data_IF_565784493236
#
_entry.id   IF_565784493236
#
_cell.length_a   1.000
_cell.length_b   1.000
_cell.length_c   1.000
_cell.angle_alpha   90.00
_cell.angle_beta   90.00
_cell.angle_gamma   90.00
#
_symmetry.space_group_name_H-M   'P 1'
#
loop_
_entity.id
_entity.type
_entity.pdbx_description
1 polymer ?
#
# COMPACT_ATOMS: atom_id res chain seq x y z
N UNK A 1 -118.46 -42.19 31.75
CA UNK A 1 -119.81 -43.20 30.77
C UNK A 1 -118.79 -43.43 29.74
N UNK A 2 -118.00 -44.41 29.77
CA UNK A 2 -118.28 -45.71 29.84
C UNK A 2 -116.88 -46.10 28.64
N UNK A 3 -116.46 -47.10 29.50
CA UNK A 3 -115.46 -48.08 29.56
C UNK A 3 -115.70 -48.91 27.96
N UNK A 4 -114.65 -49.52 27.11
CA UNK A 4 -114.35 -50.10 26.08
C UNK A 4 -112.65 -50.74 26.11
N UNK A 5 -112.27 -51.76 27.13
CA UNK A 5 -111.38 -52.02 27.25
C UNK A 5 -111.04 -53.02 25.85
N UNK A 6 -110.78 -52.99 24.92
CA UNK A 6 -110.22 -54.43 24.04
C UNK A 6 -109.70 -55.67 24.19
N UNK A 7 -109.75 -56.55 24.58
CA UNK A 7 -109.47 -57.52 25.33
C UNK A 7 -108.59 -57.98 24.25
N UNK A 8 -107.22 -57.43 24.50
CA UNK A 8 -106.20 -58.10 23.28
C UNK A 8 -106.20 -59.98 23.36
N UNK A 9 -105.78 -60.25 21.77
CA UNK A 9 -106.06 -61.81 21.85
C UNK A 9 -105.27 -62.76 22.65
N UNK A 10 -105.03 -63.88 22.82
CA UNK A 10 -103.72 -64.49 23.29
C UNK A 10 -102.61 -64.86 22.59
N UNK A 11 -103.06 -64.16 21.52
CA UNK A 11 -101.40 -64.35 20.27
C UNK A 11 -100.84 -62.84 19.94
N UNK A 12 -101.27 -62.37 20.96
CA UNK A 12 -101.00 -60.73 20.73
C UNK A 12 -100.20 -60.94 22.22
N UNK A 13 -99.99 -61.56 22.96
CA UNK A 13 -99.30 -62.11 24.25
C UNK A 13 -98.10 -62.39 23.67
N UNK A 14 -97.84 -63.01 22.91
CA UNK A 14 -96.77 -63.71 22.31
C UNK A 14 -95.58 -62.85 21.90
N UNK A 15 -96.41 -62.12 21.32
CA UNK A 15 -95.49 -61.15 20.36
C UNK A 15 -94.38 -60.19 21.54
N UNK A 16 -95.89 -59.89 22.55
CA UNK A 16 -94.83 -58.87 23.58
C UNK A 16 -93.92 -59.51 24.87
N UNK A 17 -94.30 -60.52 24.73
CA UNK A 17 -92.94 -61.64 25.93
C UNK A 17 -91.26 -61.50 24.90
N UNK A 18 -91.52 -61.30 23.83
CA UNK A 18 -90.70 -61.52 22.99
C UNK A 18 -89.85 -60.31 21.98
N UNK A 19 -90.33 -59.58 22.61
CA UNK A 19 -89.43 -57.91 22.60
C UNK A 19 -89.04 -57.94 23.67
N UNK A 20 -89.86 -57.88 25.21
CA UNK A 20 -89.31 -57.70 26.78
C UNK A 20 -88.17 -58.30 26.54
N UNK A 21 -87.99 -59.95 25.98
CA UNK A 21 -87.20 -60.69 26.62
C UNK A 21 -85.98 -60.54 25.76
N UNK A 22 -85.94 -59.31 24.90
CA UNK A 22 -84.73 -59.22 23.72
C UNK A 22 -84.00 -58.23 24.72
N UNK A 23 -85.01 -57.45 25.21
CA UNK A 23 -84.59 -56.19 26.39
C UNK A 23 -83.93 -56.32 27.41
N UNK A 24 -84.29 -57.27 28.11
CA UNK A 24 -83.60 -57.80 29.32
C UNK A 24 -82.29 -58.70 29.27
N UNK A 25 -82.31 -59.29 28.35
CA UNK A 25 -80.62 -59.90 27.80
C UNK A 25 -79.78 -58.81 28.51
N UNK A 26 -79.15 -59.03 29.12
CA UNK A 26 -77.95 -58.34 29.87
C UNK A 26 -76.66 -58.73 29.25
N UNK A 27 -76.16 -57.84 28.45
CA UNK A 27 -75.08 -57.97 27.47
C UNK A 27 -73.89 -59.04 28.25
N UNK A 28 -73.25 -59.74 28.02
CA UNK A 28 -72.38 -60.40 28.54
C UNK A 28 -71.33 -59.73 28.56
N UNK A 29 -71.00 -59.88 30.14
CA UNK A 29 -69.32 -58.97 30.26
C UNK A 29 -68.57 -59.39 29.26
N UNK A 30 -68.40 -60.33 28.60
CA UNK A 30 -67.09 -60.55 27.48
C UNK A 30 -67.60 -59.50 26.37
N UNK A 31 -68.96 -59.22 25.70
CA UNK A 31 -68.84 -58.02 24.71
C UNK A 31 -68.87 -56.55 25.31
N UNK A 32 -69.16 -56.47 26.23
CA UNK A 32 -68.68 -55.37 26.22
C UNK A 32 -67.23 -55.05 27.44
N UNK A 33 -66.50 -56.09 27.71
CA UNK A 33 -64.85 -56.28 27.58
C UNK A 33 -64.75 -55.83 26.12
N UNK A 34 -65.01 -56.95 25.68
CA UNK A 34 -64.48 -56.71 23.99
C UNK A 34 -64.70 -55.60 23.27
N UNK A 35 -65.61 -54.50 23.46
CA UNK A 35 -65.72 -53.13 22.85
C UNK A 35 -64.56 -52.35 23.50
N UNK A 36 -64.41 -52.65 25.37
CA UNK A 36 -63.23 -51.80 25.67
C UNK A 36 -62.19 -51.89 25.06
N UNK A 37 -61.71 -53.24 24.88
CA UNK A 37 -60.35 -53.52 24.01
C UNK A 37 -60.46 -53.25 22.78
N UNK A 38 -61.53 -52.83 22.06
CA UNK A 38 -61.54 -52.36 20.78
C UNK A 38 -61.51 -50.49 20.66
N UNK A 39 -62.26 -50.49 21.53
CA UNK A 39 -61.81 -48.76 21.68
C UNK A 39 -60.05 -48.26 22.44
N UNK A 40 -60.23 -49.24 23.00
CA UNK A 40 -58.80 -48.88 23.95
C UNK A 40 -57.29 -49.24 22.08
N UNK A 41 -57.52 -49.95 21.43
CA UNK A 41 -56.74 -50.40 20.07
C UNK A 41 -56.66 -49.56 19.27
N UNK A 42 -58.44 -48.57 19.55
CA UNK A 42 -58.79 -47.54 18.07
C UNK A 42 -57.85 -46.48 18.55
N UNK A 43 -57.85 -46.36 20.08
CA UNK A 43 -57.39 -45.20 20.90
C UNK A 43 -56.07 -44.96 20.57
N UNK A 44 -55.47 -46.13 21.08
CA UNK A 44 -53.69 -46.89 20.82
C UNK A 44 -53.37 -46.37 19.30
N UNK A 45 -54.17 -46.86 18.35
CA UNK A 45 -54.02 -46.29 16.65
C UNK A 45 -53.69 -45.27 16.77
N UNK A 46 -54.40 -44.42 16.74
CA UNK A 46 -55.00 -43.06 16.96
C UNK A 46 -53.72 -42.13 17.00
N UNK A 47 -53.09 -42.48 18.93
CA UNK A 47 -52.03 -41.81 19.33
C UNK A 47 -50.75 -42.52 18.74
N UNK A 48 -51.00 -43.33 17.88
CA UNK A 48 -49.26 -44.21 17.53
C UNK A 48 -49.67 -43.35 15.93
N UNK A 49 -50.58 -42.84 15.28
CA UNK A 49 -50.99 -42.75 14.26
C UNK A 49 -50.06 -40.96 14.22
N UNK A 50 -51.01 -40.34 15.38
CA UNK A 50 -50.40 -38.96 15.80
C UNK A 50 -49.15 -38.70 16.23
N UNK A 51 -48.32 -40.04 16.41
CA UNK A 51 -47.01 -40.01 16.91
C UNK A 51 -45.95 -40.68 15.66
N UNK A 52 -46.52 -40.69 14.98
CA UNK A 52 -45.58 -41.73 13.88
C UNK A 52 -45.09 -40.79 13.17
N UNK A 53 -43.86 -41.06 12.90
CA UNK A 53 -43.26 -39.64 11.39
C UNK A 53 -43.10 -40.66 10.47
N UNK A 54 -43.40 -40.39 9.37
CA UNK A 54 -43.30 -40.80 8.07
C UNK A 54 -42.52 -39.83 7.37
N UNK A 55 -41.00 -40.62 6.92
CA UNK A 55 -39.69 -39.94 6.12
C UNK A 55 -40.43 -39.98 4.93
N UNK A 56 -40.24 -38.90 4.49
CA UNK A 56 -40.73 -38.64 2.69
C UNK A 56 -39.28 -38.72 2.52
N UNK A 57 -39.05 -39.70 1.02
CA UNK A 57 -37.59 -39.77 0.85
C UNK A 57 -37.53 -38.76 -0.64
N UNK A 58 -36.99 -37.57 -1.11
CA UNK A 58 -36.73 -37.24 -2.30
C UNK A 58 -35.62 -38.11 -2.76
N UNK A 59 -35.96 -38.14 -3.82
CA UNK A 59 -34.75 -38.67 -5.07
C UNK A 59 -34.59 -38.13 -6.16
N UNK A 60 -32.76 -37.86 -6.37
CA UNK A 60 -32.83 -37.04 -7.27
C UNK A 60 -30.81 -37.67 -8.14
N UNK A 61 -30.72 -37.82 -9.00
CA UNK A 61 -29.74 -38.48 -9.88
C UNK A 61 -28.78 -36.99 -10.18
N UNK A 62 -27.70 -37.44 -9.69
CA UNK A 62 -26.39 -36.56 -9.61
C UNK A 62 -25.53 -36.98 -9.94
N UNK A 63 -24.14 -35.86 -10.45
CA UNK A 63 -22.73 -36.28 -10.93
C UNK A 63 -21.86 -35.47 -9.53
N UNK A 64 -20.63 -36.36 -9.34
CA UNK A 64 -19.92 -36.18 -7.99
C UNK A 64 -19.01 -34.34 -9.47
N UNK A 65 -18.47 -33.45 -8.79
CA UNK A 65 -18.20 -32.07 -8.77
C UNK A 65 -17.29 -31.92 -7.97
N UNK A 66 -15.94 -31.05 -8.60
CA UNK A 66 -14.95 -30.70 -7.96
C UNK A 66 -15.91 -29.63 -7.19
N UNK A 67 -15.52 -30.06 -5.98
CA UNK A 67 -16.22 -28.60 -4.99
C UNK A 67 -15.51 -26.78 -4.92
N UNK A 68 -14.40 -27.35 -5.88
CA UNK A 68 -13.80 -25.49 -6.23
C UNK A 68 -13.42 -25.50 -7.67
N UNK A 69 -13.39 -24.22 -8.33
CA UNK A 69 -13.18 -24.10 -9.70
C UNK A 69 -11.91 -24.12 -9.61
N UNK A 70 -11.97 -24.50 -11.22
CA UNK A 70 -10.74 -24.76 -12.09
C UNK A 70 -9.43 -23.19 -11.61
N UNK A 71 -9.09 -23.43 -11.35
CA UNK A 71 -7.70 -22.32 -11.03
C UNK A 71 -6.72 -22.10 -12.66
N UNK A 72 -6.75 -20.82 -13.06
CA UNK A 72 -6.20 -20.54 -14.37
C UNK A 72 -5.26 -19.58 -13.97
N UNK A 73 -4.06 -20.41 -14.00
CA UNK A 73 -2.81 -19.30 -13.67
C UNK A 73 -2.35 -18.57 -14.91
N UNK A 74 -2.36 -17.18 -14.88
CA UNK A 74 -2.11 -16.39 -16.01
C UNK A 74 -0.44 -15.64 -15.32
N UNK A 75 0.21 -15.40 -16.24
CA UNK A 75 1.21 -13.98 -16.72
C UNK A 75 0.89 -12.80 -16.73
N UNK A 76 0.97 -11.80 -16.11
CA UNK A 76 0.30 -10.48 -15.98
C UNK A 76 1.25 -9.71 -17.11
N UNK A 77 3.03 -9.85 -17.12
CA UNK A 77 3.56 -9.17 -17.01
C UNK A 77 4.53 -9.59 -18.62
N UNK A 78 4.47 -10.90 -18.75
CA UNK A 78 4.89 -11.98 -20.42
C UNK A 78 6.58 -11.77 -20.16
N UNK A 79 6.96 -12.46 -21.34
CA UNK A 79 8.25 -12.39 -21.42
C UNK A 79 8.85 -14.01 -22.02
N UNK A 80 10.22 -14.29 -21.60
CA UNK A 80 11.02 -15.51 -22.65
C UNK A 80 10.40 -16.12 -21.35
N UNK A 81 10.12 -17.85 -21.62
CA UNK A 81 9.71 -19.21 -20.72
C UNK A 81 11.56 -19.67 -20.30
N UNK A 82 12.09 -19.14 -19.16
CA UNK A 82 13.48 -19.42 -18.47
C UNK A 82 13.46 -21.17 -18.25
N UNK A 83 12.40 -21.36 -17.38
CA UNK A 83 12.78 -22.45 -17.21
C UNK A 83 11.09 -23.35 -16.68
N UNK A 84 10.72 -24.83 -16.45
CA UNK A 84 9.63 -25.44 -16.61
C UNK A 84 9.59 -26.35 -15.53
N UNK A 85 9.44 -26.19 -14.41
CA UNK A 85 9.24 -26.90 -12.75
C UNK A 85 8.45 -27.54 -12.66
N UNK A 86 6.96 -28.05 -13.49
CA UNK A 86 6.22 -28.70 -13.46
C UNK A 86 5.79 -29.56 -14.57
N UNK A 87 4.99 -30.09 -14.46
CA UNK A 87 4.04 -31.22 -15.69
C UNK A 87 2.81 -31.41 -15.56
N UNK A 88 1.92 -31.92 -16.48
CA UNK A 88 0.83 -32.44 -16.58
C UNK A 88 0.65 -33.91 -15.72
N UNK A 89 -0.14 -33.84 -14.62
CA UNK A 89 -0.43 -34.27 -13.65
C UNK A 89 0.29 -34.43 -12.00
N UNK A 90 0.95 -33.39 -12.07
CA UNK A 90 2.25 -33.38 -11.06
C UNK A 90 1.16 -32.05 -9.72
N UNK A 91 1.19 -32.85 -8.21
CA UNK A 91 0.74 -32.41 -7.35
C UNK A 91 1.53 -31.22 -6.92
N UNK A 92 1.05 -30.06 -6.71
CA UNK A 92 2.15 -28.62 -6.35
C UNK A 92 0.99 -28.36 -5.15
N UNK A 93 2.15 -27.27 -4.68
CA UNK A 93 1.52 -26.66 -3.16
C UNK A 93 1.40 -25.67 -3.28
N UNK A 94 0.43 -24.64 -2.78
CA UNK A 94 0.28 -23.53 -2.94
C UNK A 94 1.65 -22.51 -2.61
N UNK A 95 1.90 -21.85 -3.53
CA UNK A 95 3.33 -20.59 -3.47
C UNK A 95 4.25 -21.71 -4.01
N UNK A 96 4.50 -22.76 -4.90
CA UNK A 96 4.96 -23.63 -5.44
C UNK A 96 5.50 -22.77 -6.68
N UNK A 97 6.69 -22.54 -7.07
CA UNK A 97 6.94 -21.92 -8.33
C UNK A 97 6.70 -23.07 -9.30
N UNK A 98 6.13 -22.38 -10.30
CA UNK A 98 5.64 -23.68 -11.49
C UNK A 98 6.59 -23.41 -12.49
N UNK A 99 7.00 -22.14 -12.75
CA UNK A 99 7.58 -21.89 -14.21
C UNK A 99 8.62 -20.08 -14.05
N UNK A 100 9.47 -20.13 -14.46
CA UNK A 100 10.39 -18.96 -14.45
C UNK A 100 10.22 -18.28 -15.80
N UNK A 101 9.60 -17.31 -15.92
CA UNK A 101 9.37 -15.96 -17.27
C UNK A 101 10.74 -15.12 -16.77
N UNK A 102 11.66 -14.73 -17.97
CA UNK A 102 12.64 -14.04 -17.81
C UNK A 102 12.61 -12.99 -18.98
N UNK A 103 12.95 -11.69 -18.52
CA UNK A 103 12.63 -10.72 -19.26
C UNK A 103 13.62 -9.64 -19.42
N UNK A 104 15.08 -9.76 -19.95
CA UNK A 104 16.48 -9.45 -19.77
C UNK A 104 16.14 -7.55 -19.69
N UNK A 105 15.19 -6.86 -20.17
CA UNK A 105 14.91 -5.66 -20.34
C UNK A 105 14.72 -5.09 -18.52
N UNK A 106 13.89 -5.71 -18.22
CA UNK A 106 13.53 -5.43 -16.60
C UNK A 106 14.50 -5.91 -15.85
N UNK A 107 15.55 -6.51 -16.18
CA UNK A 107 16.80 -6.89 -15.26
C UNK A 107 17.46 -5.61 -15.85
N UNK A 108 17.67 -5.52 -16.37
CA UNK A 108 19.05 -4.50 -17.14
C UNK A 108 17.95 -3.14 -16.57
N UNK A 109 16.99 -2.90 -16.98
CA UNK A 109 16.45 -1.30 -16.71
C UNK A 109 16.66 -1.29 -14.30
N UNK A 110 16.68 -2.49 -14.05
CA UNK A 110 16.53 -2.52 -12.54
C UNK A 110 18.13 -1.98 -12.16
N UNK A 111 18.99 -2.68 -12.78
CA UNK A 111 20.62 -2.57 -12.12
C UNK A 111 21.23 -1.30 -13.12
N UNK A 112 20.27 -0.83 -14.19
CA UNK A 112 20.87 0.77 -14.52
C UNK A 112 19.86 1.71 -13.19
N UNK A 113 18.75 1.26 -12.82
CA UNK A 113 18.57 2.49 -11.93
C UNK A 113 19.12 2.59 -10.61
N UNK A 114 19.66 0.91 -10.05
CA UNK A 114 20.12 0.94 -8.85
C UNK A 114 21.81 1.69 -9.36
N UNK A 115 22.43 1.36 -10.27
CA UNK A 115 23.62 2.43 -9.96
C UNK A 115 23.25 4.30 -10.06
N UNK A 116 22.50 4.20 -10.85
CA UNK A 116 21.23 5.45 -10.57
C UNK A 116 21.67 6.29 -9.22
N UNK A 117 20.84 5.26 -8.29
CA UNK A 117 20.65 5.20 -6.67
C UNK A 117 22.23 5.95 -6.41
N UNK A 118 23.36 4.63 -6.57
CA UNK A 118 24.53 4.85 -5.99
C UNK A 118 25.17 6.32 -6.15
N UNK A 119 24.84 6.57 -7.80
CA UNK A 119 25.48 8.13 -8.16
C UNK A 119 24.62 9.15 -6.85
N UNK A 120 23.33 8.87 -7.14
CA UNK A 120 23.04 10.10 -6.46
C UNK A 120 22.80 10.02 -5.00
N UNK A 121 23.24 8.70 -4.31
CA UNK A 121 23.18 8.96 -3.16
C UNK A 121 24.97 9.45 -2.44
N UNK A 122 26.24 9.28 -3.36
CA UNK A 122 27.21 9.93 -3.41
C UNK A 122 27.48 11.38 -3.42
N UNK A 123 26.54 12.07 -4.68
CA UNK A 123 25.95 13.48 -4.65
C UNK A 123 24.88 13.99 -3.70
N UNK A 124 24.12 13.30 -3.17
CA UNK A 124 23.59 13.95 -1.99
C UNK A 124 24.50 13.90 -0.70
N UNK A 125 25.36 13.38 -0.42
CA UNK A 125 26.37 13.18 1.00
C UNK A 125 27.39 14.51 0.37
N UNK A 126 27.49 14.77 -0.75
CA UNK A 126 28.58 15.72 -1.35
C UNK A 126 27.44 17.15 -0.89
N UNK A 127 26.62 17.31 -1.13
CA UNK A 127 26.08 18.31 -1.21
C UNK A 127 25.27 18.72 -0.07
N UNK A 128 25.25 18.08 0.88
CA UNK A 128 24.96 17.41 2.55
C UNK A 128 25.99 18.35 3.12
N UNK A 129 27.35 17.90 2.41
CA UNK A 129 28.41 18.72 3.42
C UNK A 129 28.62 20.01 3.34
N UNK A 130 28.60 20.58 1.89
CA UNK A 130 28.49 21.71 1.20
C UNK A 130 27.61 22.34 1.58
N UNK A 131 25.67 22.01 2.32
CA UNK A 131 25.34 23.03 2.71
C UNK A 131 25.12 23.07 4.15
N UNK A 132 25.62 22.14 4.51
CA UNK A 132 25.77 22.08 5.84
C UNK A 132 27.01 22.95 6.64
N UNK A 133 27.87 22.69 5.97
CA UNK A 133 29.66 23.05 6.30
C UNK A 133 30.20 22.02 6.99
N UNK A 134 29.82 21.04 6.82
CA UNK A 134 30.37 19.42 7.54
C UNK A 134 31.92 19.06 7.19
N UNK A 135 31.67 17.95 7.38
CA UNK A 135 33.09 17.18 6.89
C UNK A 135 32.19 16.28 6.05
N UNK A 136 32.75 15.76 5.02
CA UNK A 136 32.29 14.47 4.06
C UNK A 136 31.99 12.83 4.54
N UNK A 137 30.67 12.79 4.91
CA UNK A 137 30.13 11.19 5.51
C UNK A 137 30.25 10.43 4.67
N UNK A 138 31.39 9.56 4.12
CA UNK A 138 30.45 8.36 3.06
C UNK A 138 29.46 7.53 3.21
N UNK A 139 28.31 7.61 2.14
CA UNK A 139 27.12 6.57 2.66
C UNK A 139 27.27 5.07 3.10
N UNK A 140 26.78 4.04 3.92
CA UNK A 140 27.26 3.33 4.09
C UNK A 140 26.50 2.28 2.76
N UNK A 141 27.09 1.17 3.11
CA UNK A 141 26.78 0.15 1.79
C UNK A 141 26.70 0.35 0.42
N UNK A 142 27.92 0.63 0.09
CA UNK A 142 28.43 0.60 -1.08
C UNK A 142 29.08 -0.63 -1.72
N UNK A 143 28.79 -1.24 -2.62
CA UNK A 143 29.48 -2.02 -3.33
C UNK A 143 30.72 -1.95 -3.67
N UNK A 144 31.62 -2.52 -3.70
CA UNK A 144 33.14 -2.04 -4.24
C UNK A 144 33.51 -1.68 -5.33
N UNK A 145 32.79 -2.03 -6.66
CA UNK A 145 32.83 -1.52 -7.96
C UNK A 145 32.26 -0.02 -8.47
N UNK A 146 31.47 0.57 -7.50
CA UNK A 146 30.53 1.77 -7.18
C UNK A 146 31.15 2.63 -6.43
N UNK A 147 32.36 2.51 -5.28
CA UNK A 147 33.24 3.44 -4.98
C UNK A 147 33.84 4.54 -5.51
N UNK A 148 34.13 4.40 -7.15
CA UNK A 148 34.23 5.29 -7.71
C UNK A 148 33.33 6.75 -7.82
N UNK A 149 32.11 6.45 -7.61
CA UNK A 149 31.34 8.01 -7.04
C UNK A 149 31.51 8.76 -6.25
N UNK A 150 32.15 7.43 -4.75
CA UNK A 150 32.65 8.40 -3.65
C UNK A 150 33.77 9.30 -3.69
N UNK A 151 34.78 8.56 -4.51
CA UNK A 151 35.74 9.14 -4.52
C UNK A 151 35.75 10.42 -5.72
N UNK A 152 35.40 10.26 -6.63
CA UNK A 152 34.60 11.42 -7.68
C UNK A 152 34.14 12.57 -6.91
N UNK A 153 33.04 12.20 -6.12
CA UNK A 153 32.49 13.42 -5.49
C UNK A 153 33.24 14.21 -4.29
N UNK A 154 33.97 12.81 -3.59
CA UNK A 154 34.89 13.57 -2.66
C UNK A 154 36.00 14.37 -3.11
N UNK A 155 36.50 14.17 -4.17
CA UNK A 155 37.59 15.16 -4.96
C UNK A 155 36.63 16.52 -5.34
N UNK A 156 35.44 16.53 -6.19
CA UNK A 156 34.73 17.57 -6.08
C UNK A 156 34.14 18.54 -5.37
N UNK A 157 34.16 17.73 -3.94
CA UNK A 157 34.35 18.91 -2.72
C UNK A 157 35.29 19.46 -2.37
N UNK A 158 36.39 18.69 -2.56
CA UNK A 158 37.62 19.72 -1.99
C UNK A 158 38.22 20.64 -3.35
N UNK A 159 37.58 20.33 -4.74
CA UNK A 159 37.99 21.21 -5.76
C UNK A 159 37.19 22.48 -5.53
N UNK A 160 35.81 22.18 -5.09
CA UNK A 160 34.47 23.69 -4.96
C UNK A 160 34.95 24.22 -3.69
N UNK A 161 35.55 23.66 -1.82
CA UNK A 161 35.94 24.09 -1.22
C UNK A 161 36.88 25.31 -1.28
N UNK A 162 38.39 24.35 -2.00
CA UNK A 162 39.42 24.91 -2.35
C UNK A 162 39.17 26.54 -3.38
N UNK A 163 38.05 26.53 -4.22
CA UNK A 163 38.11 27.51 -5.16
C UNK A 163 36.71 28.65 -4.28
N UNK A 164 36.35 28.14 -2.80
CA UNK A 164 35.67 28.90 -1.97
C UNK A 164 36.69 30.03 -1.22
N UNK A 165 37.70 28.86 -0.73
CA UNK A 165 38.63 29.59 0.23
C UNK A 165 39.43 30.50 -0.82
N UNK A 166 40.11 30.12 -2.06
CA UNK A 166 40.93 31.18 -2.54
C UNK A 166 39.86 32.80 -2.95
N UNK A 167 38.68 32.12 -2.96
CA UNK A 167 37.81 33.59 -3.39
C UNK A 167 37.79 34.27 -1.52
N UNK A 168 37.28 33.57 -1.25
CA UNK A 168 37.26 34.25 0.30
C UNK A 168 38.75 35.31 1.10
N UNK A 169 40.02 34.47 0.52
CA UNK A 169 41.36 35.06 0.34
C UNK A 169 41.44 36.38 -0.58
N UNK A 170 41.38 36.44 -1.47
CA UNK A 170 41.23 37.63 -2.11
C UNK A 170 40.51 38.75 -1.65
N UNK A 171 38.96 38.38 -1.11
CA UNK A 171 38.10 39.58 -0.47
C UNK A 171 38.61 39.93 0.98
N UNK A 172 39.85 38.80 1.77
CA UNK A 172 40.02 39.41 3.02
C UNK A 172 41.26 40.04 3.09
N UNK A 173 42.16 39.93 1.67
CA UNK A 173 43.49 40.78 1.02
C UNK A 173 42.77 41.67 1.37
N UNK A 174 42.22 41.84 0.17
CA UNK A 174 41.14 43.74 0.03
C UNK A 174 40.80 44.46 1.06
N UNK A 175 40.00 43.40 2.19
CA UNK A 175 39.77 43.90 3.17
C UNK A 175 40.50 44.73 4.11
N UNK A 176 41.53 44.13 4.20
CA UNK A 176 42.91 44.25 5.05
C UNK A 176 43.74 45.73 4.27
N UNK A 177 43.59 45.73 3.10
CA UNK A 177 43.93 46.48 2.41
C UNK A 177 42.92 47.97 2.75
N UNK A 178 42.02 47.94 2.67
CA UNK A 178 41.09 49.31 2.88
C UNK A 178 41.16 49.23 4.65
N UNK A 179 41.46 48.60 5.19
CA UNK A 179 41.77 48.74 6.59
C UNK A 179 43.04 49.42 6.87
N UNK A 180 44.36 49.57 6.35
CA UNK A 180 45.14 50.30 5.74
C UNK A 180 44.92 51.62 5.57
N UNK A 181 44.60 51.90 4.33
CA UNK A 181 43.73 53.50 4.00
C UNK A 181 43.55 53.35 4.98
N UNK A 182 42.37 53.18 5.73
CA UNK A 182 41.36 54.12 6.44
C UNK A 182 42.78 54.51 7.99
N UNK A 183 43.36 53.51 7.98
CA UNK A 183 44.43 53.91 9.50
C UNK A 183 45.11 55.16 8.71
N UNK A 184 45.49 55.22 7.72
CA UNK A 184 46.70 55.99 6.70
C UNK A 184 45.60 57.18 6.94
N UNK A 185 44.46 57.37 6.59
CA UNK A 185 43.59 58.59 6.43
C UNK A 185 43.67 59.46 7.85
N UNK A 186 43.51 58.46 8.80
CA UNK A 186 43.57 58.57 10.34
C UNK A 186 44.16 59.04 10.74
N UNK A 187 45.43 58.59 10.74
CA UNK A 187 46.58 58.90 11.07
C UNK A 187 47.63 60.51 10.18
N UNK A 188 46.16 60.83 8.71
CA UNK A 188 46.75 61.74 8.03
C UNK A 188 45.66 63.35 8.89
N UNK A 189 44.89 62.55 9.16
CA UNK A 189 44.03 63.64 9.61
C UNK A 189 44.22 64.04 10.95
N UNK A 190 44.71 63.62 12.02
CA UNK A 190 45.11 63.68 12.83
C UNK A 190 46.51 64.71 12.71
N UNK A 191 47.64 64.52 12.00
CA UNK A 191 48.74 64.81 11.29
C UNK A 191 48.10 66.30 10.71
N UNK A 192 47.30 66.50 9.93
CA UNK A 192 46.56 67.62 9.79
C UNK A 192 45.61 68.88 10.47
N UNK A 193 44.83 68.26 11.80
CA UNK A 193 44.32 68.68 12.47
C UNK A 193 45.58 69.02 13.30
N UNK A 194 46.06 68.72 14.11
CA UNK A 194 47.17 69.33 14.37
C UNK A 194 48.21 70.33 14.14
N UNK A 195 48.53 70.29 12.58
CA UNK A 195 48.96 71.67 12.31
C UNK A 195 47.96 72.72 12.14
N UNK A 196 46.71 72.54 11.63
CA UNK A 196 45.54 73.68 11.88
C UNK A 196 45.54 74.18 12.68
N UNK A 197 45.58 73.42 13.90
CA UNK A 197 45.18 74.07 15.05
C UNK A 197 46.41 75.14 15.79
N UNK A 198 47.64 74.56 15.23
CA UNK A 198 48.94 75.49 15.92
C UNK A 198 49.13 76.52 14.14
N UNK A 199 48.90 76.20 13.73
CA UNK A 199 48.23 77.80 12.47
C UNK A 199 47.33 78.59 12.52
N UNK A 200 46.47 78.20 13.35
CA UNK A 200 45.57 78.70 14.10
C UNK A 200 45.39 79.88 14.73
N UNK A 201 46.48 79.16 16.06
CA UNK A 201 46.89 79.63 17.10
C UNK A 201 47.85 80.96 16.84
N UNK A 202 48.59 80.50 16.10
CA UNK A 202 49.66 82.12 15.33
C UNK A 202 48.78 82.91 14.83
N UNK A 203 47.76 82.66 13.70
CA UNK A 203 46.32 83.29 13.58
C UNK A 203 46.18 84.45 14.27
N UNK A 204 45.18 83.79 15.32
CA UNK A 204 44.75 84.45 16.83
C UNK A 204 46.27 85.29 16.93
N UNK A 205 47.03 84.88 17.70
CA UNK A 205 48.30 85.72 18.16
C UNK A 205 48.82 87.00 17.26
N UNK A 206 48.82 86.76 16.04
CA UNK A 206 49.27 87.78 15.30
C UNK A 206 47.89 88.28 14.68
N UNK A 207 47.02 88.25 14.70
CA UNK A 207 45.78 89.44 14.77
C UNK A 207 45.80 90.46 15.51
N UNK A 208 46.05 90.69 16.77
CA UNK A 208 46.34 92.00 17.51
C UNK A 208 47.50 92.65 16.84
N UNK A 209 48.57 92.09 16.52
CA UNK A 209 50.21 92.51 16.31
C UNK A 209 49.49 93.56 14.64
N UNK A 210 48.74 93.11 13.67
CA UNK A 210 48.37 93.54 12.82
C UNK A 210 47.85 94.98 13.00
N UNK A 211 46.43 95.11 13.98
CA UNK A 211 46.30 96.79 14.65
C UNK A 211 47.42 97.56 15.03
N UNK A 212 48.22 96.70 16.21
CA UNK A 212 49.32 97.80 16.68
C UNK A 212 50.38 98.00 15.03
N UNK A 213 50.51 97.65 13.58
CA UNK A 213 51.18 98.27 12.63
C UNK A 213 52.53 97.00 12.65
N UNK A 214 52.64 96.22 13.69
CA UNK A 214 54.24 95.42 13.60
C UNK A 214 53.92 94.47 12.98
N UNK A 215 53.08 94.39 11.81
CA UNK A 215 52.91 93.14 10.96
C UNK A 215 52.46 93.87 9.33
N UNK A 216 53.12 92.93 8.49
CA UNK A 216 52.49 93.60 7.06
C UNK A 216 50.91 92.92 6.67
N UNK A 217 49.86 93.85 6.54
CA UNK A 217 48.44 93.10 5.72
C UNK A 217 48.87 91.67 4.72
N UNK A 218 50.09 91.77 4.03
CA UNK A 218 49.79 90.63 2.65
C UNK A 218 50.38 89.54 3.80
N UNK A 219 51.43 89.44 5.10
CA UNK A 219 51.58 88.22 5.74
C UNK A 219 50.84 88.17 6.78
N UNK A 220 49.66 88.89 6.99
CA UNK A 220 48.82 88.16 7.60
C UNK A 220 47.52 87.36 7.09
N UNK A 221 47.41 88.05 5.75
CA UNK A 221 46.75 87.44 4.57
C UNK A 221 47.11 86.11 3.90
N UNK A 222 48.33 86.23 3.95
CA UNK A 222 49.48 84.86 3.47
C UNK A 222 48.99 83.67 4.72
N UNK A 223 48.76 84.25 6.25
CA UNK A 223 48.97 82.98 6.84
C UNK A 223 47.15 82.86 7.04
N UNK A 224 46.30 83.39 6.66
CA UNK A 224 44.89 83.36 6.40
C UNK A 224 44.68 82.42 5.76
N UNK A 225 45.31 82.38 4.24
CA UNK A 225 45.28 81.23 3.33
C UNK A 225 45.65 79.65 3.79
N UNK A 226 46.85 80.01 4.78
CA UNK A 226 47.19 78.88 5.13
C UNK A 226 46.58 78.07 5.93
N UNK A 227 45.97 78.86 6.91
CA UNK A 227 44.85 78.10 8.00
C UNK A 227 43.47 77.68 6.96
N UNK A 228 43.17 78.66 5.53
CA UNK A 228 41.99 78.22 4.72
C UNK A 228 42.29 76.66 4.29
N UNK A 229 43.57 76.88 3.74
CA UNK A 229 44.20 75.69 3.20
C UNK A 229 43.70 74.32 3.50
N UNK A 230 44.93 74.38 4.88
CA UNK A 230 44.79 73.23 6.18
C UNK A 230 42.80 73.24 6.34
N UNK A 231 42.57 73.97 6.38
CA UNK A 231 40.40 73.58 6.60
C UNK A 231 40.07 72.80 6.09
N UNK A 232 40.64 73.25 4.53
CA UNK A 232 40.09 72.66 2.87
C UNK A 232 40.60 71.18 3.16
N UNK A 233 42.42 71.02 3.64
CA UNK A 233 42.52 69.33 3.36
C UNK A 233 41.70 68.78 4.90
N UNK A 234 42.09 69.26 5.79
CA UNK A 234 41.25 68.80 7.17
C UNK A 234 40.06 68.04 6.77
N UNK A 235 38.54 69.40 6.61
CA UNK A 235 37.44 68.42 5.74
C UNK A 235 37.45 67.27 4.82
N UNK A 236 38.27 67.54 3.97
CA UNK A 236 37.96 66.52 2.40
C UNK A 236 38.49 65.18 2.86
N UNK A 237 39.66 65.24 4.09
CA UNK A 237 39.77 63.94 5.05
C UNK A 237 38.92 63.34 6.10
N UNK A 238 37.92 64.36 6.44
CA UNK A 238 37.33 64.06 7.28
C UNK A 238 35.77 63.09 6.43
N UNK A 239 35.82 63.78 5.20
CA UNK A 239 34.48 63.18 4.16
C UNK A 239 35.03 62.06 3.77
N UNK A 240 36.34 61.64 3.45
CA UNK A 240 37.04 60.54 2.57
C UNK A 240 37.04 59.11 4.15
N UNK A 241 37.01 59.36 4.78
CA UNK A 241 36.84 58.31 6.34
C UNK A 241 35.33 57.63 6.26
N UNK A 242 33.98 58.05 6.01
CA UNK A 242 32.91 57.00 5.97
C UNK A 242 32.71 56.34 4.48
N UNK A 243 33.34 57.20 3.41
CA UNK A 243 33.60 56.54 2.08
C UNK A 243 34.22 55.07 2.52
N UNK A 244 36.21 55.32 3.17
CA UNK A 244 36.65 54.01 2.92
C UNK A 244 35.69 53.46 4.05
N UNK A 245 34.95 53.43 5.43
CA UNK A 245 34.65 52.47 6.11
C UNK A 245 33.24 51.82 5.47
N UNK A 246 32.40 52.64 4.55
CA UNK A 246 31.30 52.03 3.60
C UNK A 246 32.23 51.04 3.28
N UNK A 247 33.25 51.30 2.51
CA UNK A 247 34.05 50.13 1.47
C UNK A 247 34.34 49.25 1.94
N UNK A 248 34.67 48.98 3.39
CA UNK A 248 34.94 47.85 4.10
C UNK A 248 34.22 47.09 4.38
N UNK A 249 32.72 47.59 4.89
CA UNK A 249 31.27 46.99 5.28
C UNK A 249 30.86 46.20 4.29
N UNK A 250 30.86 47.09 2.87
CA UNK A 250 31.10 46.30 1.58
C UNK A 250 31.54 45.05 1.13
N UNK A 251 33.09 45.00 1.55
CA UNK A 251 33.54 43.93 1.44
C UNK A 251 33.48 43.02 2.66
N UNK A 252 32.98 43.09 3.55
CA UNK A 252 32.55 42.35 4.60
C UNK A 252 31.35 41.60 4.44
N UNK A 253 29.91 42.29 3.56
CA UNK A 253 28.98 42.00 3.39
C UNK A 253 29.27 41.01 2.31
N UNK A 254 30.11 41.31 1.29
CA UNK A 254 30.44 40.40 0.47
C UNK A 254 30.77 38.71 0.55
N UNK A 255 31.80 39.25 1.43
CA UNK A 255 32.02 37.55 1.97
C UNK A 255 31.03 36.52 2.76
N UNK A 256 30.22 36.99 3.31
CA UNK A 256 29.17 36.93 4.11
C UNK A 256 28.07 36.30 2.65
N UNK A 257 27.94 37.23 1.67
CA UNK A 257 27.19 36.51 0.66
C UNK A 257 27.13 35.85 -0.19
N UNK A 258 28.96 35.35 -0.37
CA UNK A 258 29.70 34.45 -0.94
C UNK A 258 29.50 33.02 -0.42
N UNK A 259 29.88 33.05 0.66
CA UNK A 259 29.14 31.83 2.05
C UNK A 259 28.15 31.39 1.63
N UNK A 260 26.87 32.11 1.64
CA UNK A 260 25.69 32.28 2.04
C UNK A 260 25.27 31.45 0.41
N UNK A 261 25.69 31.80 -0.27
CA UNK A 261 25.29 31.71 -1.91
C UNK A 261 25.54 30.06 -2.10
N UNK A 262 26.89 29.66 -2.01
CA UNK A 262 27.42 29.23 -1.87
C UNK A 262 26.57 27.58 -1.19
N UNK A 263 26.46 27.80 -0.19
CA UNK A 263 25.34 26.86 1.05
C UNK A 263 23.86 26.68 -0.22
N UNK A 264 23.72 28.31 -0.39
CA UNK A 264 21.98 27.91 -0.94
C UNK A 264 22.24 27.25 -2.05
N UNK A 265 23.11 27.30 -3.04
CA UNK A 265 23.23 26.29 -4.09
C UNK A 265 22.97 25.16 -4.25
N UNK A 266 24.18 24.57 -2.90
CA UNK A 266 24.35 23.16 -2.23
C UNK A 266 22.84 22.62 -2.02
N UNK A 267 22.20 23.44 -1.45
CA UNK A 267 20.94 23.58 -0.46
C UNK A 267 19.53 22.66 -1.77
N UNK A 268 19.99 24.12 -2.55
CA UNK A 268 18.69 23.70 -3.82
C UNK A 268 18.57 22.53 -4.56
N UNK A 269 20.31 22.42 -4.95
CA UNK A 269 20.74 21.07 -5.38
C UNK A 269 20.39 19.44 -4.66
N UNK A 270 20.65 19.62 -3.35
CA UNK A 270 20.24 18.54 -2.63
C UNK A 270 18.91 18.49 -3.24
N UNK A 271 18.20 19.08 -2.30
CA UNK A 271 16.37 18.81 -2.44
C UNK A 271 16.36 18.26 -3.72
N UNK A 272 16.51 18.74 -5.20
CA UNK A 272 16.85 18.36 -6.06
C UNK A 272 16.42 16.98 -6.25
N UNK A 273 17.62 16.78 -5.84
CA UNK A 273 18.13 15.46 -6.14
C UNK A 273 17.96 14.39 -5.40
N UNK A 274 17.07 14.74 -3.97
CA UNK A 274 16.75 14.45 -3.12
C UNK A 274 15.38 13.45 -3.73
N UNK A 275 14.63 14.15 -4.13
CA UNK A 275 13.28 14.50 -4.52
C UNK A 275 13.66 12.98 -6.24
N UNK A 276 14.62 13.67 -7.42
CA UNK A 276 15.06 12.63 -7.83
C UNK A 276 15.03 11.06 -7.23
N UNK A 277 15.97 11.18 -6.43
CA UNK A 277 15.88 9.76 -5.60
C UNK A 277 15.25 9.01 -5.32
N UNK A 278 14.22 9.94 -4.27
CA UNK A 278 12.58 9.51 -3.82
C UNK A 278 11.97 8.59 -4.72
N UNK A 279 11.34 9.30 -6.45
CA UNK A 279 10.73 8.83 -7.61
C UNK A 279 11.70 7.34 -7.82
N UNK A 280 13.14 7.42 -7.61
CA UNK A 280 13.75 6.77 -8.58
C UNK A 280 13.10 5.39 -7.52
N UNK A 281 13.72 5.46 -6.41
CA UNK A 281 13.31 4.48 -4.82
C UNK A 281 11.54 3.79 -5.53
N UNK A 282 10.65 4.56 -5.68
CA UNK A 282 9.61 4.09 -5.62
C UNK A 282 9.21 3.46 -7.03
N UNK A 283 10.07 3.82 -8.18
CA UNK A 283 10.20 3.10 -9.28
C UNK A 283 10.85 1.87 -9.13
N UNK A 284 11.96 1.82 -8.16
CA UNK A 284 12.55 0.64 -8.26
C UNK A 284 11.73 -0.81 -7.68
N UNK A 285 11.14 -0.44 -6.62
CA UNK A 285 10.03 -0.73 -6.22
C UNK A 285 9.00 -1.67 -6.73
N UNK A 286 8.36 -0.75 -7.84
CA UNK A 286 7.29 -1.62 -8.41
C UNK A 286 7.79 -2.18 -9.62
N UNK A 287 9.53 -2.15 -10.03
CA UNK A 287 10.53 -2.80 -11.19
C UNK A 287 10.45 -4.12 -10.02
N UNK A 288 10.90 -4.40 -8.81
CA UNK A 288 11.23 -5.65 -8.41
C UNK A 288 9.96 -6.01 -8.16
N UNK A 289 8.55 -5.79 -7.62
CA UNK A 289 7.38 -6.01 -7.61
C UNK A 289 7.16 -7.37 -8.95
N UNK A 290 7.92 -6.60 -10.49
CA UNK A 290 7.53 -7.21 -11.49
C UNK A 290 8.27 -8.28 -11.39
N UNK A 291 9.82 -8.34 -11.12
CA UNK A 291 10.44 -9.01 -11.12
C UNK A 291 10.03 -10.64 -10.33
N UNK A 292 9.62 -10.44 -9.18
CA UNK A 292 9.14 -11.47 -8.39
C UNK A 292 7.79 -12.22 -8.80
N UNK A 293 7.32 -11.35 -9.75
CA UNK A 293 6.15 -11.79 -10.29
C UNK A 293 6.10 -12.38 -11.61
N UNK A 294 7.69 -12.58 -12.34
CA UNK A 294 8.06 -13.63 -13.46
C UNK A 294 8.44 -14.97 -13.08
N UNK A 295 8.29 -15.16 -11.47
CA UNK A 295 8.11 -16.55 -11.18
C UNK A 295 6.51 -16.23 -10.26
N UNK A 296 6.11 -17.51 -11.85
CA UNK A 296 4.59 -17.96 -11.99
C UNK A 296 4.67 -19.00 -10.60
N UNK A 297 4.23 -18.37 -9.47
CA UNK A 297 3.87 -19.91 -8.67
C UNK A 297 2.15 -20.08 -7.98
N UNK A 298 1.87 -21.31 -7.66
CA UNK A 298 0.47 -22.16 -7.80
C UNK A 298 -0.33 -21.46 -6.93
N UNK A 299 -1.23 -20.54 -6.69
CA UNK A 299 -2.34 -19.80 -6.22
C UNK A 299 -2.82 -20.59 -5.19
N UNK A 300 -3.07 -22.02 -5.41
CA UNK A 300 -3.43 -23.01 -4.63
C UNK A 300 -2.70 -24.82 -4.61
N UNK A 301 -3.05 -25.23 -3.48
CA UNK A 301 -2.43 -26.65 -3.66
C UNK A 301 -3.28 -27.35 -4.63
N UNK A 302 -2.67 -28.07 -5.06
CA UNK A 302 -3.80 -28.52 -6.25
C UNK A 302 -2.95 -29.52 -7.13
N UNK A 303 -3.45 -30.07 -8.34
CA UNK A 303 -2.92 -31.21 -9.93
C UNK A 303 -3.19 -30.43 -10.63
N UNK A 304 -1.58 -30.35 -11.16
CA UNK A 304 -1.86 -29.35 -12.57
C UNK A 304 -2.26 -30.19 -13.82
N UNK A 305 -3.62 -29.24 -14.66
CA UNK A 305 -4.45 -30.53 -15.16
C UNK A 305 -4.46 -30.37 -16.43
N UNK A 306 -3.39 -28.90 -17.31
CA UNK A 306 -3.11 -28.74 -18.28
C UNK A 306 -1.90 -28.09 -18.59
N UNK A 307 -1.16 -27.72 -19.27
CA UNK A 307 0.19 -27.07 -19.89
C UNK A 307 0.04 -26.34 -20.87
N UNK A 308 -0.42 -25.16 -21.09
CA UNK A 308 -0.24 -24.20 -22.29
C UNK A 308 0.42 -24.28 -23.19
N UNK A 309 1.96 -23.92 -21.86
CA UNK A 309 2.89 -23.50 -22.62
C UNK A 309 4.00 -25.05 -22.17
N UNK A 310 4.53 -25.39 -22.79
CA UNK A 310 5.67 -26.58 -22.91
C UNK A 310 6.95 -26.30 -23.46
N UNK A 311 7.10 -25.31 -23.81
CA UNK A 311 8.43 -24.84 -24.62
C UNK A 311 9.17 -23.92 -23.70
N UNK A 312 10.30 -24.31 -23.35
CA UNK A 312 11.53 -23.18 -23.06
C UNK A 312 11.69 -22.14 -23.94
N UNK A 313 11.97 -21.29 -23.68
CA UNK A 313 12.47 -20.01 -25.07
C UNK A 313 11.14 -19.50 -25.46
N UNK A 314 10.04 -20.21 -25.08
CA UNK A 314 8.86 -19.26 -25.88
C UNK A 314 8.51 -18.46 -25.14
N UNK A 315 7.87 -17.37 -25.99
CA UNK A 315 7.17 -16.16 -25.66
C UNK A 315 5.87 -15.61 -25.45
N UNK A 316 5.89 -15.21 -24.04
CA UNK A 316 4.70 -15.27 -23.38
C UNK A 316 4.14 -13.97 -23.56
N UNK A 317 2.48 -13.48 -24.07
CA UNK A 317 2.63 -12.47 -24.08
C UNK A 317 1.63 -12.17 -22.34
N UNK A 318 1.62 -10.81 -22.19
CA UNK A 318 1.11 -9.85 -20.96
C UNK A 318 -0.53 -10.72 -20.82
N UNK A 319 -0.94 -11.41 -19.58
CA UNK A 319 -2.31 -11.72 -19.63
C UNK A 319 -2.25 -13.26 -20.08
N UNK A 320 -1.67 -14.15 -20.90
CA UNK A 320 -1.77 -14.93 -21.27
C UNK A 320 -1.89 -16.49 -20.06
N UNK A 321 -2.44 -17.27 -20.46
CA UNK A 321 -3.08 -18.52 -20.03
C UNK A 321 -1.81 -19.28 -19.76
N UNK A 322 -0.90 -19.39 -18.59
CA UNK A 322 0.35 -20.42 -18.39
C UNK A 322 -0.74 -21.60 -18.13
N UNK A 323 -1.26 -22.25 -17.20
CA UNK A 323 -1.20 -23.78 -17.15
C UNK A 323 -2.58 -23.68 -16.16
N UNK A 324 -3.48 -24.81 -15.81
CA UNK A 324 -4.68 -24.86 -15.31
C UNK A 324 -4.25 -25.40 -13.92
N UNK A 325 -4.91 -25.40 -12.53
CA UNK A 325 -4.68 -26.27 -11.80
C UNK A 325 -5.78 -26.85 -11.08
N UNK A 326 -6.18 -28.04 -10.67
CA UNK A 326 -7.48 -28.47 -9.80
C UNK A 326 -7.19 -28.22 -8.71
N UNK A 327 -7.63 -27.85 -7.54
CA UNK A 327 -7.52 -28.11 -6.44
C UNK A 327 -7.88 -28.75 -5.59
N UNK A 328 -6.91 -29.33 -4.73
CA UNK A 328 -6.66 -30.43 -4.10
C UNK A 328 -7.69 -29.97 -2.95
N UNK A 329 -8.95 -30.45 -2.74
CA UNK A 329 -10.12 -30.11 -1.97
C UNK A 329 -10.43 -31.85 -1.15
N UNK A 330 -10.73 -31.47 0.17
CA UNK A 330 -10.82 -33.21 0.84
C UNK A 330 -12.46 -32.80 0.97
N UNK A 331 -13.09 -32.04 -0.06
CA UNK A 331 -14.84 -32.55 0.00
C UNK A 331 -15.33 -32.42 -1.08
N UNK A 332 -15.99 -33.71 -1.08
CA UNK A 332 -16.87 -33.92 -2.22
C UNK A 332 -17.83 -33.09 -2.64
N UNK A 333 -17.72 -32.55 -3.32
CA UNK A 333 -19.50 -31.42 -4.12
C UNK A 333 -20.43 -32.73 -5.18
N UNK A 334 -21.69 -32.76 -4.41
CA UNK A 334 -22.05 -33.83 -5.53
C UNK A 334 -23.42 -32.31 -6.16
N UNK A 335 -23.78 -32.69 -7.59
CA UNK A 335 -24.62 -31.99 -8.15
C UNK A 335 -25.73 -32.51 -8.66
N UNK A 336 -27.11 -32.25 -8.39
CA UNK A 336 -27.87 -33.20 -8.17
C UNK A 336 -29.68 -33.16 -8.79
N UNK A 337 -29.79 -33.30 -9.21
CA UNK A 337 -31.10 -33.28 -10.29
C UNK A 337 -32.35 -33.46 -9.80
N UNK A 338 -33.14 -32.60 -9.23
CA UNK A 338 -34.46 -32.89 -8.32
C UNK A 338 -35.86 -32.97 -9.06
N UNK A 339 -36.67 -33.48 -9.13
CA UNK A 339 -38.06 -33.00 -10.07
C UNK A 339 -39.13 -31.87 -9.30
N UNK A 340 -39.03 -30.37 -9.97
CA UNK A 340 -40.06 -29.72 -9.49
C UNK A 340 -41.15 -30.20 -8.54
N UNK A 341 -41.63 -30.95 -8.93
CA UNK A 341 -42.73 -31.97 -7.79
C UNK A 341 -42.51 -32.03 -6.17
N UNK A 342 -41.03 -32.49 -5.48
CA UNK A 342 -40.45 -32.65 -5.00
C UNK A 342 -39.10 -31.73 -4.32
N UNK A 343 -39.14 -30.50 -4.97
CA UNK A 343 -37.86 -29.32 -3.97
C UNK A 343 -38.83 -28.73 -3.12
N UNK A 344 -40.47 -28.32 -2.80
CA UNK A 344 -40.84 -27.52 -1.68
C UNK A 344 -40.61 -28.45 -0.60
N UNK A 345 -39.99 -29.76 -0.06
CA UNK A 345 -39.75 -30.71 0.60
C UNK A 345 -38.46 -30.55 0.89
N UNK A 346 -37.78 -30.27 0.08
CA UNK A 346 -36.28 -29.56 0.64
C UNK A 346 -35.97 -28.32 1.20
N UNK A 347 -34.82 -28.40 2.11
CA UNK A 347 -34.10 -27.34 2.45
C UNK A 347 -32.83 -27.52 3.13
N UNK A 348 -31.72 -26.22 2.78
CA UNK A 348 -30.67 -26.41 3.25
C UNK A 348 -30.08 -26.84 4.31
N UNK A 349 -29.47 -27.47 4.59
CA UNK A 349 -28.64 -28.37 5.80
C UNK A 349 -29.55 -29.32 6.32
N UNK A 350 -31.05 -30.14 5.26
CA UNK A 350 -31.08 -31.72 5.86
C UNK A 350 -29.72 -32.63 5.21
N UNK A 351 -30.04 -33.51 5.77
CA UNK A 351 -29.24 -34.81 6.05
C UNK A 351 -29.30 -35.32 4.40
N UNK A 352 -28.52 -36.04 3.35
CA UNK A 352 -28.70 -36.92 2.46
C UNK A 352 -27.56 -38.17 2.05
N UNK A 353 -28.38 -39.15 1.96
CA UNK A 353 -27.54 -40.53 1.93
C UNK A 353 -27.04 -40.59 0.02
N UNK A 354 -26.19 -40.48 -0.44
CA UNK A 354 -25.24 -40.18 -1.32
C UNK A 354 -25.09 -42.08 -2.15
N UNK A 355 -25.52 -42.14 -2.93
CA UNK A 355 -25.35 -43.98 -3.44
C UNK A 355 -24.80 -44.05 -4.68
N UNK A 356 -23.14 -44.34 -4.54
CA UNK A 356 -22.17 -44.18 -5.94
C UNK A 356 -22.58 -45.55 -6.95
N UNK A 357 -22.67 -45.27 -8.14
CA UNK A 357 -23.30 -46.18 -8.67
C UNK A 357 -21.72 -47.40 -9.01
N UNK A 358 -20.61 -46.40 -8.61
CA UNK A 358 -19.25 -47.57 -9.01
C UNK A 358 -19.47 -48.38 -7.67
N UNK A 359 -20.23 -48.44 -6.67
CA UNK A 359 -19.88 -49.31 -5.49
C UNK A 359 -21.43 -50.23 -5.43
N UNK A 360 -21.35 -51.21 -4.35
CA UNK A 360 -22.47 -51.98 -4.34
C UNK A 360 -22.51 -51.41 -3.10
N UNK A 361 -23.73 -50.71 -3.07
CA UNK A 361 -24.88 -49.84 -1.54
C UNK A 361 -24.79 -50.94 -0.55
N UNK A 362 -25.04 -52.43 -0.80
CA UNK A 362 -25.67 -53.27 0.12
C UNK A 362 -24.49 -53.49 0.95
N UNK A 363 -23.60 -53.68 0.63
CA UNK A 363 -21.79 -53.97 1.03
C UNK A 363 -21.05 -52.70 1.88
N UNK A 364 -20.98 -51.50 0.86
CA UNK A 364 -20.32 -50.27 1.59
C UNK A 364 -21.23 -48.96 2.04
N UNK A 365 -22.50 -49.16 1.90
CA UNK A 365 -23.68 -48.62 2.76
C UNK A 365 -23.52 -46.93 1.63
N UNK A 366 -24.41 -45.81 1.79
CA UNK A 366 -24.38 -44.54 1.47
C UNK A 366 -23.30 -43.78 1.88
N UNK A 367 -22.76 -42.82 1.56
CA UNK A 367 -22.09 -41.67 1.99
C UNK A 367 -22.66 -40.72 2.24
N UNK A 368 -22.64 -39.96 3.77
CA UNK A 368 -23.60 -38.87 4.70
C UNK A 368 -22.71 -37.38 3.59
N UNK A 369 -23.82 -36.98 3.59
CA UNK A 369 -24.13 -35.81 2.88
C UNK A 369 -24.88 -34.75 3.92
N UNK A 370 -24.78 -33.36 2.99
CA UNK A 370 -26.10 -32.27 3.51
C UNK A 370 -25.69 -31.53 2.40
N UNK A 371 -27.42 -30.68 2.44
CA UNK A 371 -27.91 -30.14 1.24
C UNK A 371 -26.90 -28.75 1.36
N UNK A 372 -26.44 -28.41 0.43
CA UNK A 372 -25.84 -27.05 0.99
C UNK A 372 -26.29 -25.76 0.01
N UNK A 373 -27.09 -26.06 -1.15
CA UNK A 373 -27.11 -25.24 -2.48
C UNK A 373 -28.83 -26.00 -2.79
N UNK A 374 -29.92 -24.64 -3.30
CA UNK A 374 -30.96 -25.22 -3.74
C UNK A 374 -31.03 -23.93 -4.44
N UNK A 375 -30.56 -24.38 -6.40
CA UNK A 375 -31.16 -23.75 -7.29
C UNK A 375 -32.56 -22.71 -6.88
N UNK A 376 -32.62 -21.39 -7.22
CA UNK A 376 -33.78 -20.67 -7.37
C UNK A 376 -34.69 -20.41 -8.36
N UNK A 377 -34.23 -21.23 -9.49
CA UNK A 377 -35.24 -21.16 -10.81
C UNK A 377 -34.59 -22.69 -11.09
N UNK A 378 -35.55 -23.73 -12.13
CA UNK A 378 -35.51 -24.25 -12.66
C UNK A 378 -34.89 -24.49 -14.07
N UNK A 379 -33.87 -25.39 -14.36
CA UNK A 379 -33.10 -26.12 -15.54
C UNK A 379 -33.86 -27.04 -16.43
N UNK A 380 -33.01 -27.00 -17.97
CA UNK A 380 -33.83 -27.41 -18.74
C UNK A 380 -33.10 -29.10 -18.91
N UNK A 381 -32.91 -30.09 -19.11
CA UNK A 381 -32.51 -31.07 -19.77
C UNK A 381 -31.73 -30.99 -20.94
N UNK A 382 -31.11 -31.58 -21.68
CA UNK A 382 -31.55 -31.95 -23.19
C UNK A 382 -32.94 -32.61 -23.88
N UNK A 383 -33.60 -32.91 -22.81
CA UNK A 383 -34.44 -33.61 -23.19
C UNK A 383 -35.69 -32.54 -22.81
N UNK A 384 -35.94 -31.03 -22.62
CA UNK A 384 -36.80 -30.14 -22.13
C UNK A 384 -37.73 -30.62 -21.40
N UNK A 385 -37.01 -31.68 -19.76
CA UNK A 385 -37.95 -31.86 -18.72
C UNK A 385 -36.78 -30.68 -17.74
N UNK A 386 -37.80 -29.93 -16.84
CA UNK A 386 -37.48 -28.58 -15.67
C UNK A 386 -37.54 -29.60 -14.37
N UNK A 387 -35.52 -29.40 -14.68
CA UNK A 387 -35.36 -29.54 -12.69
C UNK A 387 -34.59 -28.36 -11.85
N UNK A 388 -34.73 -28.80 -11.00
CA UNK A 388 -34.13 -27.82 -9.82
C UNK A 388 -32.48 -28.38 -9.58
N UNK A 389 -31.56 -27.85 -9.56
CA UNK A 389 -30.16 -28.53 -9.15
C UNK A 389 -29.98 -28.07 -7.75
N UNK A 390 -29.43 -28.77 -7.04
CA UNK A 390 -29.03 -29.04 -5.42
C UNK A 390 -28.04 -29.54 -5.47
N UNK A 391 -26.93 -29.22 -4.40
CA UNK A 391 -25.96 -29.26 -4.40
C UNK A 391 -25.68 -29.60 -2.70
#
# INVERSE_FOLDING_TARGET
>A
MSDRNPKLKPEDLAYINSVNEAVLEKTPRGASLLLWCMALFIGAAISWAYWAELDELVRGNGEIIPSSQLQVVQNLEGGIVSEILVREGDLVEAGQVLLRIEDKRFTSSVKESEVRDYELRAKLARLKAEAEGAEFVPPEGFPPQYRGFITEEMNLLRSRQAELDANQTVLSEQLSQRSQELVEAESRLEQVRRSYNLLLRELEITRPLLAEGVISEVEFLRLQRQVNDLRGERSSIELSLPRIQSAIEEIAGKQGEMELQFRNIARAEYNELLAERTRLIEALSGMQDRIQRTEVRAPVKGTVKELLINTIDGVVRPGDQLLSIVPWEDKLLIEAHIKPSDIGRLRVGQTASVKVSAYDFAIYGGIDAYLTFISPSTFLTEQNEAYYLVR
#
